data_IF_366007735018
#
_entry.id   IF_366007735018
#
_cell.length_a   1.000
_cell.length_b   1.000
_cell.length_c   1.000
_cell.angle_alpha   90.00
_cell.angle_beta   90.00
_cell.angle_gamma   90.00
#
_symmetry.space_group_name_H-M   'P 1'
#
loop_
_entity.id
_entity.type
_entity.pdbx_description
1 polymer ?
#
# COMPACT_ATOMS: atom_id res chain seq x y z
N UNK A 1 12.30 3.80 -84.63
CA UNK A 1 12.72 2.47 -85.58
C UNK A 1 12.52 1.54 -84.43
N UNK A 2 11.41 0.37 -84.38
CA UNK A 2 10.96 -0.32 -85.76
C UNK A 2 11.94 -1.69 -85.81
N UNK A 3 10.69 -2.93 -85.14
CA UNK A 3 10.51 -4.41 -85.32
C UNK A 3 10.22 -4.68 -84.23
N UNK A 4 9.93 -5.47 -83.50
CA UNK A 4 8.93 -6.85 -84.02
C UNK A 4 9.85 -7.90 -84.14
N UNK A 5 9.23 -9.09 -83.71
CA UNK A 5 8.22 -9.23 -82.89
C UNK A 5 8.50 -11.35 -83.18
N UNK A 6 6.96 -11.87 -82.69
CA UNK A 6 6.57 -13.28 -82.73
C UNK A 6 7.22 -14.45 -81.84
N UNK A 7 6.42 -15.10 -81.13
CA UNK A 7 5.35 -15.77 -81.48
C UNK A 7 4.54 -16.64 -80.47
N UNK A 8 3.09 -16.69 -80.37
CA UNK A 8 2.17 -17.69 -79.81
C UNK A 8 2.50 -18.23 -78.50
N UNK A 9 1.51 -18.45 -77.77
CA UNK A 9 0.21 -19.29 -77.93
C UNK A 9 0.08 -20.59 -76.51
N UNK A 10 -0.82 -21.40 -76.32
CA UNK A 10 -1.46 -20.61 -75.50
C UNK A 10 -2.00 -21.54 -74.03
N UNK A 11 -2.91 -21.50 -73.44
CA UNK A 11 -4.14 -21.66 -73.24
C UNK A 11 -4.45 -20.90 -71.68
N UNK A 12 -5.87 -21.02 -71.40
CA UNK A 12 -7.13 -20.07 -70.67
C UNK A 12 -7.95 -21.32 -70.28
N UNK A 13 -9.20 -21.30 -69.19
CA UNK A 13 -9.35 -20.37 -68.35
C UNK A 13 -10.16 -21.14 -66.84
N UNK A 14 -10.54 -19.78 -65.95
CA UNK A 14 -11.54 -19.95 -64.74
C UNK A 14 -10.59 -19.62 -63.72
N UNK A 15 -11.18 -18.66 -63.25
CA UNK A 15 -12.84 -17.94 -63.02
C UNK A 15 -12.74 -17.01 -61.90
N UNK A 16 -13.17 -15.82 -61.97
CA UNK A 16 -13.47 -14.86 -60.67
C UNK A 16 -15.03 -15.06 -60.15
N UNK A 17 -15.61 -15.18 -59.14
CA UNK A 17 -15.57 -14.07 -58.34
C UNK A 17 -15.19 -13.99 -56.76
N UNK A 18 -14.85 -12.53 -56.12
CA UNK A 18 -15.47 -12.34 -54.71
C UNK A 18 -15.86 -12.97 -53.55
N UNK A 19 -15.51 -12.86 -52.42
CA UNK A 19 -16.43 -12.52 -51.26
C UNK A 19 -15.30 -11.85 -50.53
N UNK A 20 -15.71 -10.85 -49.61
CA UNK A 20 -15.47 -10.09 -48.10
C UNK A 20 -16.58 -10.85 -47.89
N UNK A 21 -15.76 -10.53 -46.46
CA UNK A 21 -16.60 -11.49 -45.20
C UNK A 21 -16.66 -12.23 -43.94
N UNK A 22 -16.70 -12.43 -42.81
CA UNK A 22 -17.11 -11.35 -41.86
C UNK A 22 -15.64 -11.37 -40.79
N UNK A 23 -15.37 -10.46 -39.87
CA UNK A 23 -14.65 -10.63 -38.43
C UNK A 23 -15.20 -11.83 -37.50
N UNK A 24 -14.38 -12.68 -37.24
CA UNK A 24 -15.13 -13.97 -36.25
C UNK A 24 -15.36 -13.13 -34.70
N UNK A 25 -16.59 -13.37 -34.64
CA UNK A 25 -17.31 -12.62 -33.25
C UNK A 25 -16.58 -12.83 -32.21
N UNK A 26 -16.44 -11.77 -31.37
CA UNK A 26 -16.70 -11.61 -30.20
C UNK A 26 -17.22 -12.58 -29.57
N UNK A 27 -17.06 -13.36 -28.84
CA UNK A 27 -17.92 -14.72 -28.03
C UNK A 27 -17.81 -13.44 -27.16
N UNK A 28 -19.16 -14.18 -26.42
CA UNK A 28 -20.14 -13.49 -25.59
C UNK A 28 -19.49 -13.65 -24.24
N UNK A 29 -18.51 -14.77 -24.26
CA UNK A 29 -17.87 -14.60 -22.81
C UNK A 29 -16.53 -13.89 -22.57
N UNK A 30 -16.41 -12.84 -23.42
CA UNK A 30 -15.22 -11.75 -23.99
C UNK A 30 -15.97 -10.59 -23.15
N UNK A 31 -17.38 -10.26 -23.32
CA UNK A 31 -17.71 -8.76 -23.44
C UNK A 31 -18.44 -9.13 -21.34
N UNK A 32 -18.30 -9.92 -20.68
CA UNK A 32 -18.44 -9.91 -19.45
C UNK A 32 -17.28 -9.55 -18.59
N UNK A 33 -15.93 -9.36 -19.04
CA UNK A 33 -14.53 -9.39 -19.02
C UNK A 33 -14.33 -7.59 -19.27
N UNK A 34 -15.12 -7.26 -20.17
CA UNK A 34 -14.51 -5.92 -21.32
C UNK A 34 -15.07 -5.12 -20.94
N UNK A 35 -16.44 -4.41 -21.20
CA UNK A 35 -16.75 -2.98 -21.50
C UNK A 35 -17.92 -3.05 -21.80
N UNK A 36 -19.20 -3.49 -20.45
CA UNK A 36 -20.63 -3.46 -20.53
C UNK A 36 -21.40 -2.72 -19.33
N UNK A 37 -20.55 -1.54 -18.50
CA UNK A 37 -20.96 -1.11 -17.32
C UNK A 37 -21.43 0.26 -16.66
N UNK A 38 -20.87 1.31 -17.87
CA UNK A 38 -20.41 2.59 -17.84
C UNK A 38 -21.53 3.31 -17.19
N UNK A 39 -22.81 3.19 -16.79
CA UNK A 39 -23.42 4.28 -15.57
C UNK A 39 -24.01 3.31 -14.35
N UNK A 40 -24.61 2.31 -14.50
CA UNK A 40 -24.52 1.69 -13.13
C UNK A 40 -23.96 0.78 -12.38
N UNK A 41 -22.32 0.59 -13.02
CA UNK A 41 -21.12 0.24 -12.46
C UNK A 41 -20.48 1.55 -11.70
N UNK A 42 -20.78 3.06 -12.19
CA UNK A 42 -20.35 3.45 -11.60
C UNK A 42 -20.12 3.32 -9.40
N UNK A 43 -21.88 3.36 -9.62
CA UNK A 43 -22.34 3.42 -8.08
C UNK A 43 -21.85 1.54 -7.76
N UNK A 44 -21.99 0.60 -7.96
CA UNK A 44 -21.66 -0.70 -7.88
C UNK A 44 -20.24 -0.52 -7.83
N UNK A 45 -18.89 -0.64 -8.69
CA UNK A 45 -17.68 -0.66 -8.36
C UNK A 45 -17.38 0.14 -7.35
N UNK A 46 -17.93 1.81 -7.59
CA UNK A 46 -17.70 2.26 -6.23
C UNK A 46 -18.28 1.60 -5.09
N UNK A 47 -18.72 1.17 -4.61
CA UNK A 47 -19.19 0.51 -3.74
C UNK A 47 -18.20 -0.80 -3.46
N UNK A 48 -18.04 -1.36 -4.44
CA UNK A 48 -17.23 -2.25 -4.47
C UNK A 48 -15.53 -2.17 -4.18
N UNK A 49 -15.34 -1.18 -4.71
CA UNK A 49 -13.75 -0.24 -4.62
C UNK A 49 -13.29 -0.97 -2.91
N UNK A 50 -14.48 -0.38 -2.17
CA UNK A 50 -13.78 -0.61 -0.52
C UNK A 50 -13.75 -2.08 -0.06
N UNK A 51 -14.38 -3.05 -0.67
CA UNK A 51 -13.89 -3.98 -0.20
C UNK A 51 -13.44 -5.02 -0.85
N UNK A 52 -13.15 -4.18 -2.23
CA UNK A 52 -11.87 -5.07 -3.10
C UNK A 52 -10.51 -4.49 -2.33
N UNK A 53 -10.41 -3.30 -2.16
CA UNK A 53 -9.43 -2.15 -1.49
C UNK A 53 -8.70 -3.52 0.17
N UNK A 54 -10.19 -3.85 0.82
CA UNK A 54 -9.49 -4.41 2.31
C UNK A 54 -9.09 -5.94 1.58
N UNK A 55 -10.08 -6.71 0.97
CA UNK A 55 -9.43 -7.99 0.23
C UNK A 55 -7.67 -7.97 0.28
N UNK A 56 -7.82 -7.19 -0.93
CA UNK A 56 -6.11 -7.11 -1.73
C UNK A 56 -5.26 -6.83 -0.82
N UNK A 57 -5.13 -6.10 0.50
CA UNK A 57 -4.30 -6.15 1.54
C UNK A 57 -4.80 -6.97 2.55
N UNK A 58 -5.39 -7.88 2.31
CA UNK A 58 -5.18 -9.01 3.28
C UNK A 58 -4.94 -10.64 2.78
N UNK A 59 -4.40 -10.21 1.09
CA UNK A 59 -3.60 -11.29 0.60
C UNK A 59 -2.13 -11.56 1.60
N UNK A 60 -1.51 -12.31 1.73
CA UNK A 60 -0.61 -12.66 1.82
C UNK A 60 0.67 -12.07 0.81
N UNK A 61 1.64 -11.12 1.96
CA UNK A 61 2.63 -10.74 0.31
C UNK A 61 2.68 -9.47 -0.04
N UNK A 62 0.89 -8.61 0.13
CA UNK A 62 0.70 -7.33 -0.25
C UNK A 62 0.37 -6.78 1.31
N UNK A 63 1.82 -5.60 0.98
CA UNK A 63 1.45 -5.00 2.34
C UNK A 63 1.40 -3.28 1.38
N UNK A 64 0.34 -2.25 2.53
CA UNK A 64 0.51 -1.06 2.13
C UNK A 64 1.67 -0.86 2.33
N UNK A 65 1.61 0.54 1.12
CA UNK A 65 2.91 0.80 0.89
C UNK A 65 3.75 2.04 1.85
N UNK A 66 4.89 2.11 2.58
CA UNK A 66 5.60 3.07 3.33
C UNK A 66 6.34 3.94 2.32
N UNK A 67 5.94 5.33 3.08
CA UNK A 67 7.08 6.49 2.56
C UNK A 67 7.72 6.10 3.58
N UNK A 68 9.28 6.27 3.69
CA UNK A 68 9.96 6.77 4.96
C UNK A 68 10.17 8.07 5.17
N UNK A 69 9.81 8.04 6.37
CA UNK A 69 9.71 9.57 7.26
C UNK A 69 8.45 9.96 6.99
N UNK A 70 7.57 9.23 6.41
CA UNK A 70 5.97 9.80 6.85
C UNK A 70 5.69 10.38 7.75
N UNK A 71 5.04 11.54 8.30
CA UNK A 71 4.64 11.92 9.52
C UNK A 71 2.85 11.42 9.70
N UNK A 72 2.37 10.59 11.02
CA UNK A 72 0.96 10.68 10.88
C UNK A 72 0.50 12.05 11.63
N UNK A 73 1.21 12.55 12.69
CA UNK A 73 1.37 14.10 13.41
C UNK A 73 2.01 14.44 12.94
N UNK A 74 1.33 15.54 11.68
CA UNK A 74 2.28 17.36 11.24
C UNK A 74 2.90 18.05 11.87
N UNK A 75 2.54 17.92 13.60
CA UNK A 75 3.46 18.71 14.22
C UNK A 75 5.03 18.14 15.20
N UNK A 76 4.73 16.87 14.06
CA UNK A 76 6.45 15.96 14.87
C UNK A 76 7.11 16.16 13.78
N UNK A 77 8.24 15.62 14.21
CA UNK A 77 9.94 15.75 13.45
C UNK A 77 9.68 13.68 13.19
N UNK A 78 10.09 13.40 12.06
CA UNK A 78 10.48 12.00 12.20
C UNK A 78 12.62 11.75 12.47
N UNK A 79 12.68 10.81 13.31
CA UNK A 79 13.46 10.04 13.67
C UNK A 79 12.96 8.48 14.21
N UNK A 80 13.38 7.94 13.04
CA UNK A 80 12.98 6.45 13.25
C UNK A 80 13.88 5.71 14.23
N UNK A 81 12.70 4.85 14.89
CA UNK A 81 13.55 3.84 15.84
C UNK A 81 14.11 2.74 15.29
N UNK A 82 14.55 1.51 15.88
CA UNK A 82 15.18 0.32 15.39
C UNK A 82 13.91 -0.70 14.91
N UNK A 83 14.35 -0.99 13.87
CA UNK A 83 13.27 -1.95 13.39
C UNK A 83 13.15 -3.46 14.07
N UNK A 84 14.36 -3.62 15.14
CA UNK A 84 14.32 -4.50 15.70
C UNK A 84 13.20 -4.30 16.98
N UNK A 85 12.70 -2.94 17.29
CA UNK A 85 11.73 -2.34 18.37
C UNK A 85 10.53 -2.46 17.83
N UNK A 86 10.08 -2.79 17.08
CA UNK A 86 8.59 -2.65 16.41
C UNK A 86 8.40 -3.60 15.19
N UNK A 87 7.19 -4.17 15.04
CA UNK A 87 7.01 -4.91 13.58
C UNK A 87 5.88 -4.14 12.75
N UNK A 88 5.75 -4.45 11.56
CA UNK A 88 4.65 -4.33 10.51
C UNK A 88 3.53 -4.71 10.74
N UNK A 89 2.38 -3.83 10.34
CA UNK A 89 0.97 -4.28 10.60
C UNK A 89 0.38 -2.95 9.56
N UNK A 90 -0.88 -3.95 8.91
CA UNK A 90 -1.73 -3.01 7.85
C UNK A 90 -3.29 -2.78 8.96
N UNK A 91 -2.90 -2.02 9.95
CA UNK A 91 -4.09 -1.25 10.40
C UNK A 91 -4.69 -0.09 9.27
N UNK A 92 -5.87 -0.12 9.14
CA UNK A 92 -6.52 -0.85 10.79
C UNK A 92 -6.97 -1.93 10.65
N UNK A 93 -6.86 -2.68 9.38
CA UNK A 93 -7.41 -3.66 8.84
C UNK A 93 -6.77 -4.94 9.87
N UNK A 94 -5.76 -5.12 10.16
CA UNK A 94 -5.25 -5.91 11.43
C UNK A 94 -4.68 -5.01 12.66
N UNK A 95 -4.89 -5.76 13.38
CA UNK A 95 -4.73 -4.92 15.01
C UNK A 95 -5.40 -3.20 15.16
N UNK A 96 -6.84 -3.03 14.73
CA UNK A 96 -7.73 -1.79 15.31
C UNK A 96 -6.90 -1.20 16.44
N UNK A 97 -6.55 0.04 16.53
CA UNK A 97 -5.88 0.98 17.57
C UNK A 97 -7.65 1.08 18.29
N UNK A 98 -7.17 1.59 19.10
CA UNK A 98 -8.30 1.56 20.51
C UNK A 98 -7.93 2.62 21.70
N UNK A 99 -6.61 2.41 21.83
CA UNK A 99 -6.41 2.78 23.20
C UNK A 99 -4.90 3.98 22.34
N UNK A 100 -4.40 4.47 23.26
CA UNK A 100 -3.58 4.90 23.83
C UNK A 100 -2.86 4.82 24.93
N UNK A 101 -1.09 4.89 24.60
CA UNK A 101 -0.82 4.43 26.27
C UNK A 101 -0.03 5.77 26.07
N UNK A 102 0.15 5.91 27.55
CA UNK A 102 1.20 7.24 27.60
C UNK A 102 2.00 6.38 29.00
N UNK A 103 3.64 7.41 28.52
CA UNK A 103 4.25 6.37 29.94
C UNK A 103 5.15 8.10 29.75
N UNK A 104 5.87 7.90 31.03
CA UNK A 104 7.24 8.71 31.27
C UNK A 104 8.40 8.29 31.16
N UNK A 105 9.45 9.22 30.41
CA UNK A 105 10.49 8.11 29.35
C UNK A 105 11.52 7.67 31.46
N UNK A 106 11.12 8.10 32.15
CA UNK A 106 12.59 8.37 33.39
C UNK A 106 14.07 8.57 32.91
N UNK A 107 13.93 9.49 31.83
CA UNK A 107 15.16 10.08 31.65
C UNK A 107 14.71 11.31 30.56
N UNK A 108 15.57 11.81 29.78
CA UNK A 108 15.32 13.39 29.21
C UNK A 108 15.30 12.45 27.79
N UNK A 109 14.61 13.91 27.28
CA UNK A 109 14.16 13.67 25.42
C UNK A 109 15.00 12.82 24.71
N UNK A 110 16.47 13.46 24.97
CA UNK A 110 17.62 12.69 24.04
C UNK A 110 17.70 11.75 24.08
N UNK A 111 17.53 11.52 25.40
CA UNK A 111 18.57 9.76 25.90
C UNK A 111 16.74 8.52 25.47
N UNK A 112 15.75 9.12 25.46
CA UNK A 112 14.47 8.24 25.24
C UNK A 112 15.09 7.73 23.53
N UNK A 113 15.11 8.97 22.62
CA UNK A 113 15.29 8.82 21.82
C UNK A 113 16.56 7.67 20.69
N UNK A 114 17.58 8.10 21.71
CA UNK A 114 18.61 7.03 21.62
C UNK A 114 18.68 5.68 22.09
N UNK A 115 17.66 5.70 22.98
CA UNK A 115 17.82 4.06 23.85
C UNK A 115 16.45 3.39 22.39
N UNK A 116 15.59 4.08 22.06
CA UNK A 116 14.92 3.79 20.82
C UNK A 116 15.00 3.43 19.47
N UNK A 117 16.46 3.69 19.40
CA UNK A 117 17.41 3.89 18.41
C UNK A 117 17.99 2.02 18.36
N UNK A 118 18.40 2.34 19.84
CA UNK A 118 19.21 0.76 19.57
C UNK A 118 18.63 -0.66 19.80
N UNK A 119 18.75 -1.34 18.49
CA UNK A 119 18.50 -2.71 18.46
C UNK A 119 18.07 -3.64 19.90
N UNK A 120 19.26 -3.54 20.63
CA UNK A 120 19.06 -4.34 22.02
C UNK A 120 18.44 -3.86 22.79
N UNK A 121 17.74 -2.59 22.71
CA UNK A 121 16.54 -2.44 23.81
C UNK A 121 15.16 -2.35 23.34
N UNK A 122 14.48 -4.03 22.56
CA UNK A 122 13.60 -4.28 22.47
C UNK A 122 12.34 -3.82 22.43
N UNK A 123 12.45 -2.54 22.72
CA UNK A 123 11.10 -1.65 22.69
C UNK A 123 11.42 -0.14 22.41
N UNK A 124 10.43 0.32 22.03
CA UNK A 124 10.32 1.70 21.13
C UNK A 124 8.45 2.13 21.10
N UNK A 125 8.53 3.64 21.40
CA UNK A 125 7.03 3.94 21.17
C UNK A 125 6.77 4.58 19.77
N UNK A 126 5.52 5.02 19.57
CA UNK A 126 5.20 5.86 18.15
C UNK A 126 5.60 6.85 18.24
N UNK A 127 5.57 8.15 19.29
CA UNK A 127 5.96 9.41 19.97
C UNK A 127 6.45 9.72 21.07
N UNK A 128 7.58 10.51 20.94
CA UNK A 128 8.55 11.19 22.19
C UNK A 128 7.58 12.46 22.08
N UNK A 129 7.25 12.84 22.83
CA UNK A 129 6.65 14.30 23.48
C UNK A 129 8.10 15.60 24.69
N UNK A 130 8.58 16.26 24.08
CA UNK A 130 9.61 17.26 24.99
C UNK A 130 9.25 17.94 26.11
N UNK A 131 9.50 18.54 27.20
CA UNK A 131 8.72 19.36 27.98
C UNK A 131 8.48 20.88 27.56
N UNK A 132 9.63 21.18 26.42
CA UNK A 132 9.72 22.22 25.63
C UNK A 132 8.48 22.70 24.46
N UNK A 133 7.54 20.95 24.42
CA UNK A 133 6.52 20.91 23.38
C UNK A 133 6.66 20.69 22.18
N UNK A 134 8.32 19.50 21.75
CA UNK A 134 8.49 19.12 20.42
C UNK A 134 7.93 18.15 20.60
N UNK A 135 7.84 17.21 19.32
CA UNK A 135 7.61 16.19 19.63
C UNK A 135 7.95 15.29 17.96
N UNK A 136 8.49 14.43 18.53
CA UNK A 136 9.43 13.21 17.64
C UNK A 136 8.79 12.09 17.51
N UNK A 137 8.03 11.90 16.16
CA UNK A 137 7.48 10.56 15.59
C UNK A 137 8.61 8.97 15.23
N UNK A 138 8.62 8.03 15.93
CA UNK A 138 9.67 7.23 15.89
C UNK A 138 9.16 6.00 14.73
N UNK A 139 7.62 5.37 14.77
CA UNK A 139 7.10 4.61 13.88
C UNK A 139 6.01 5.18 13.66
N UNK A 140 5.69 4.75 12.55
CA UNK A 140 3.96 5.01 11.83
C UNK A 140 2.93 4.17 12.24
N UNK A 141 2.02 5.24 12.79
CA UNK A 141 0.74 4.82 13.52
C UNK A 141 0.64 2.95 12.71
N UNK A 142 0.62 2.84 11.13
CA UNK A 142 0.31 1.63 10.65
C UNK A 142 0.98 0.88 11.48
N UNK A 143 2.45 0.82 12.04
CA UNK A 143 2.91 -0.41 12.20
C UNK A 143 3.05 -0.76 14.04
N UNK A 144 3.10 -1.58 14.75
CA UNK A 144 3.28 -2.13 15.94
C UNK A 144 4.13 -1.84 16.50
N UNK A 145 4.21 -1.10 17.64
CA UNK A 145 5.19 -0.51 18.84
C UNK A 145 5.65 -1.58 19.94
N UNK A 146 6.68 -2.16 19.89
CA UNK A 146 6.89 -2.78 21.86
C UNK A 146 6.90 -1.92 22.52
N UNK A 147 6.15 -1.51 23.19
CA UNK A 147 5.89 -0.54 24.65
C UNK A 147 5.78 -0.72 25.57
N UNK A 148 4.60 -1.85 25.83
CA UNK A 148 3.69 -2.02 26.92
C UNK A 148 4.13 -3.26 27.73
N UNK A 149 5.51 -3.90 27.36
CA UNK A 149 5.81 -5.09 27.67
C UNK A 149 4.03 -6.28 27.46
N UNK A 150 3.36 -6.33 27.06
CA UNK A 150 2.37 -6.98 26.62
C UNK A 150 1.60 -6.50 25.07
N UNK A 151 1.58 -7.38 24.53
CA UNK A 151 1.52 -7.92 23.26
C UNK A 151 0.29 -7.75 22.40
N UNK A 152 -1.02 -7.92 23.33
CA UNK A 152 -2.44 -7.50 22.73
C UNK A 152 -2.36 -5.84 23.08
N UNK A 153 -2.02 -5.25 24.15
CA UNK A 153 -1.89 -4.19 24.72
C UNK A 153 -1.09 -3.38 23.10
N UNK A 154 -0.11 -3.71 23.04
CA UNK A 154 0.79 -3.13 22.01
C UNK A 154 0.43 -3.87 20.71
N UNK A 155 -0.71 -4.27 20.19
CA UNK A 155 -0.88 -4.68 18.74
C UNK A 155 -2.46 -3.28 18.80
N UNK A 156 -3.25 -2.99 19.66
CA UNK A 156 -4.14 -2.14 19.59
C UNK A 156 -3.79 -0.73 20.31
N UNK A 157 -2.19 -0.27 20.40
CA UNK A 157 -2.51 1.37 20.69
C UNK A 157 -1.31 1.50 19.96
N UNK A 158 -1.38 3.00 19.91
CA UNK A 158 -0.38 3.95 19.87
C UNK A 158 0.26 4.50 21.29
N UNK A 159 1.50 4.78 21.47
CA UNK A 159 2.13 5.16 22.29
C UNK A 159 2.78 6.29 21.96
N UNK A 160 2.90 6.96 23.46
CA UNK A 160 3.42 8.42 23.72
C UNK A 160 4.19 8.15 24.90
N UNK A 161 5.40 8.71 24.85
CA UNK A 161 6.53 9.06 25.52
C UNK A 161 6.66 10.73 25.86
N UNK A 162 6.38 10.69 27.02
CA UNK A 162 6.54 12.14 27.67
C UNK A 162 7.72 12.31 28.79
N UNK A 163 8.74 13.24 27.91
CA UNK A 163 10.17 13.18 29.11
C UNK A 163 9.48 14.03 30.33
N UNK A 164 10.09 13.20 31.39
CA UNK A 164 10.25 13.69 32.42
C UNK A 164 11.07 12.36 33.35
N UNK A 165 10.54 12.63 34.93
CA UNK A 165 10.77 11.50 36.03
C UNK A 165 10.01 11.99 37.00
N UNK A 166 9.66 10.58 37.60
CA UNK A 166 8.62 9.83 38.29
C UNK A 166 9.14 10.16 39.79
N UNK A 167 8.63 10.28 41.32
CA UNK A 167 9.18 10.54 42.31
C UNK A 167 8.48 10.01 43.06
#
# INVERSE_FOLDING_TARGET
MGNNGSTRAARKPSGKPSRKKPADGVSRRALLIGGGVVAAAGTAAVLARDQVKRLWWQVPGVEKPRKPGELDYAGATWVAASEANWRRADRPDDFPIDRVIIHVTQGSFDSAVKVFQDPAHQAATHYIVGQDGRVVQMIRELDVAYQAGNRSFNERAVGIEHEGFVD
#
